data_IF_108876073721
#
_entry.id   IF_108876073721
#
_cell.length_a   1.000
_cell.length_b   1.000
_cell.length_c   1.000
_cell.angle_alpha   90.00
_cell.angle_beta   90.00
_cell.angle_gamma   90.00
#
_symmetry.space_group_name_H-M   'P 1'
#
loop_
_entity.id
_entity.type
_entity.pdbx_description
1 polymer ?
#
# COMPACT_ATOMS: atom_id res chain seq x y z
N UNK A 1 -17.74 -19.44 -2.23
CA UNK A 1 -16.86 -20.58 -1.52
C UNK A 1 -15.49 -18.86 -1.67
N UNK A 2 -15.46 -18.22 -0.29
CA UNK A 2 -14.56 -17.08 -0.29
C UNK A 2 -13.36 -17.76 0.09
N UNK A 3 -12.26 -18.02 -0.63
CA UNK A 3 -10.99 -18.06 -0.92
C UNK A 3 -9.96 -17.52 0.27
N UNK A 4 -9.54 -18.15 1.78
CA UNK A 4 -8.69 -17.61 2.00
C UNK A 4 -7.53 -16.76 1.92
N UNK A 5 -7.48 -14.99 2.05
CA UNK A 5 -6.90 -14.25 1.13
C UNK A 5 -5.39 -14.58 1.71
N UNK A 6 -5.09 -15.36 2.63
CA UNK A 6 -3.23 -15.69 2.79
C UNK A 6 -3.13 -16.72 1.69
N UNK A 7 -4.04 -17.08 0.52
CA UNK A 7 -3.51 -17.92 -0.49
C UNK A 7 -3.55 -17.39 -1.56
N UNK A 8 -4.00 -16.35 -2.15
CA UNK A 8 -3.36 -15.61 -2.87
C UNK A 8 -2.04 -15.21 -2.98
N UNK A 9 -1.48 -15.20 -4.24
CA UNK A 9 -0.25 -14.66 -4.63
C UNK A 9 0.31 -13.68 -4.30
N UNK A 10 1.70 -12.74 -3.53
CA UNK A 10 1.57 -12.28 -2.53
C UNK A 10 2.03 -10.52 -3.86
N UNK A 11 2.01 -10.99 -5.12
CA UNK A 11 1.58 -10.28 -6.33
C UNK A 11 0.52 -9.81 -6.63
N UNK A 12 -1.06 -11.11 -6.82
CA UNK A 12 -2.15 -10.72 -7.08
C UNK A 12 -2.99 -9.59 -5.71
N UNK A 13 -2.30 -9.94 -4.54
CA UNK A 13 -2.78 -9.18 -2.88
C UNK A 13 -2.06 -7.74 -3.61
N UNK A 14 -1.23 -7.67 -4.07
CA UNK A 14 0.00 -6.32 -4.45
C UNK A 14 -1.12 -5.39 -5.62
N UNK A 15 -1.52 -6.30 -6.54
CA UNK A 15 -2.39 -5.55 -7.34
C UNK A 15 -3.76 -5.33 -7.27
N UNK A 16 -4.33 -6.19 -6.37
CA UNK A 16 -5.54 -5.65 -6.04
C UNK A 16 -5.77 -4.60 -4.58
N UNK A 17 -4.84 -4.33 -4.00
CA UNK A 17 -4.07 -3.63 -2.73
C UNK A 17 -3.55 -1.95 -3.50
N UNK A 18 -2.70 -1.96 -4.56
CA UNK A 18 -2.38 -0.91 -5.43
C UNK A 18 -3.73 -0.34 -5.78
N UNK A 19 -4.78 -0.45 -6.23
CA UNK A 19 -6.14 -0.07 -6.32
C UNK A 19 -6.74 -0.03 -5.54
N UNK A 20 -6.72 -0.07 -4.30
CA UNK A 20 -7.44 0.25 -3.12
C UNK A 20 -7.04 1.31 -2.54
N UNK A 21 -5.05 1.50 -2.30
CA UNK A 21 -4.20 2.31 -1.74
C UNK A 21 -4.99 3.39 -2.62
N UNK A 22 -4.78 3.53 -3.94
CA UNK A 22 -5.05 4.59 -4.54
C UNK A 22 -6.46 5.54 -4.47
N UNK A 23 -7.23 4.53 -4.26
CA UNK A 23 -8.70 5.14 -4.32
C UNK A 23 -8.74 5.02 -3.03
N UNK A 24 -8.41 5.23 -1.58
CA UNK A 24 -8.70 5.34 -0.71
C UNK A 24 -7.78 6.88 -0.24
N UNK A 25 -6.79 6.62 -0.75
CA UNK A 25 -5.63 8.36 -0.72
C UNK A 25 -6.56 9.64 -1.69
N UNK A 26 -7.22 8.91 -3.05
CA UNK A 26 -8.21 9.91 -3.14
C UNK A 26 -9.27 10.32 -3.00
N UNK A 27 -9.74 9.63 -1.80
CA UNK A 27 -11.11 10.03 -1.00
C UNK A 27 -10.40 11.15 -0.11
N UNK A 28 -9.66 10.85 0.49
CA UNK A 28 -8.74 11.27 1.60
C UNK A 28 -8.46 12.52 0.82
N UNK A 29 -7.90 13.09 0.28
CA UNK A 29 -7.27 14.14 -0.67
C UNK A 29 -9.13 15.21 -1.32
N UNK A 30 -10.08 14.25 -1.55
CA UNK A 30 -11.58 14.89 -2.05
C UNK A 30 -11.83 15.32 -0.52
N UNK A 31 -12.01 14.58 0.50
CA UNK A 31 -12.18 15.21 1.52
C UNK A 31 -11.58 16.27 1.92
N UNK A 32 -10.59 16.50 1.94
CA UNK A 32 -9.76 17.81 2.27
C UNK A 32 -10.14 19.05 1.78
N UNK A 33 -10.54 18.96 0.56
CA UNK A 33 -11.57 20.11 -0.35
C UNK A 33 -11.69 19.77 -1.83
N UNK A 34 -12.93 20.31 -1.83
CA UNK A 34 -13.51 20.51 -3.46
C UNK A 34 -12.36 20.95 -4.39
N UNK A 35 -11.42 20.96 -5.18
CA UNK A 35 -10.45 21.73 -6.29
C UNK A 35 -10.69 20.68 -7.39
N UNK A 36 -10.39 21.25 -8.72
CA UNK A 36 -10.36 21.08 -9.90
C UNK A 36 -9.99 19.61 -10.07
N UNK A 37 -10.12 19.02 -10.79
CA UNK A 37 -9.51 17.33 -11.02
C UNK A 37 -7.76 17.52 -11.17
N UNK A 38 -6.93 18.42 -11.75
CA UNK A 38 -5.95 18.43 -12.18
C UNK A 38 -5.17 18.63 -10.97
N UNK A 39 -5.46 19.41 -9.72
CA UNK A 39 -5.23 19.48 -8.30
C UNK A 39 -5.47 18.17 -7.50
N UNK A 40 -6.46 17.84 -7.43
CA UNK A 40 -6.66 16.61 -6.78
C UNK A 40 -5.79 15.77 -7.33
N UNK A 41 -5.44 15.71 -8.65
CA UNK A 41 -4.36 14.47 -8.83
C UNK A 41 -2.86 14.57 -8.35
N UNK A 42 -2.58 16.03 -8.45
CA UNK A 42 -1.29 16.49 -8.04
C UNK A 42 -0.98 16.11 -6.78
N UNK A 43 -2.19 16.45 -5.65
CA UNK A 43 -1.88 15.78 -4.10
C UNK A 43 -1.81 14.91 -4.47
N UNK A 44 -2.86 13.71 -4.59
CA UNK A 44 -2.76 12.21 -4.67
C UNK A 44 -1.57 11.94 -4.97
N UNK A 45 -0.82 12.10 -5.87
CA UNK A 45 0.29 11.00 -6.74
C UNK A 45 1.23 11.64 -5.57
N UNK A 46 1.44 12.65 -4.70
CA UNK A 46 2.78 12.28 -3.95
C UNK A 46 2.29 11.40 -3.22
N UNK A 47 1.31 10.97 -2.31
CA UNK A 47 1.16 9.41 -1.94
C UNK A 47 1.03 8.55 -2.17
N UNK A 48 0.45 8.20 -3.68
CA UNK A 48 0.86 7.29 -4.56
C UNK A 48 1.92 6.44 -5.18
N UNK A 49 3.13 7.48 -5.21
CA UNK A 49 3.98 7.16 -5.22
C UNK A 49 4.76 5.73 -4.98
N UNK A 50 5.78 5.42 -5.08
CA UNK A 50 6.13 4.18 -4.79
C UNK A 50 7.13 4.54 -3.60
N UNK A 51 7.67 5.62 -4.10
CA UNK A 51 9.13 6.40 -2.70
C UNK A 51 8.17 6.70 -1.27
N UNK A 52 7.14 7.55 -1.90
CA UNK A 52 6.35 7.64 -0.59
C UNK A 52 5.09 6.54 -0.23
N UNK A 53 5.32 5.91 -0.48
CA UNK A 53 4.65 4.42 0.49
C UNK A 53 5.68 3.60 0.44
N UNK A 54 7.05 3.32 0.27
CA UNK A 54 8.23 2.86 0.59
C UNK A 54 9.00 3.51 2.33
N UNK A 55 9.03 4.47 2.18
CA UNK A 55 8.53 5.67 3.32
C UNK A 55 7.81 5.70 4.51
N UNK A 56 6.69 5.49 3.92
CA UNK A 56 5.02 5.01 4.63
C UNK A 56 5.75 3.85 5.72
N UNK A 57 5.92 2.78 4.83
CA UNK A 57 6.11 1.39 5.31
C UNK A 57 7.48 1.04 6.20
N UNK A 58 8.07 2.14 5.71
CA UNK A 58 9.37 1.67 6.79
C UNK A 58 8.71 2.51 8.61
N UNK A 59 8.34 3.63 7.94
CA UNK A 59 7.59 4.15 9.68
C UNK A 59 6.54 3.21 10.67
N UNK A 60 5.39 2.35 9.50
CA UNK A 60 5.12 1.60 10.45
C UNK A 60 5.78 0.45 10.92
N UNK A 61 6.75 -0.06 10.56
CA UNK A 61 7.31 -0.85 11.06
C UNK A 61 8.59 -0.47 11.99
N UNK A 62 9.31 0.74 12.06
CA UNK A 62 9.94 0.93 12.53
C UNK A 62 8.83 1.78 14.06
N UNK A 63 7.95 1.76 13.77
CA UNK A 63 7.08 2.08 14.90
C UNK A 63 6.32 1.15 15.89
N UNK A 64 6.53 -0.16 14.89
CA UNK A 64 6.33 -1.18 15.52
C UNK A 64 4.73 -1.93 15.52
N UNK A 65 3.62 -0.85 14.45
CA UNK A 65 2.34 -0.42 14.36
C UNK A 65 1.50 -1.74 13.70
N UNK A 66 2.03 -2.58 13.22
CA UNK A 66 1.64 -3.70 12.12
C UNK A 66 2.02 -5.24 13.07
N UNK A 67 0.95 -5.68 13.31
CA UNK A 67 0.50 -7.35 13.88
C UNK A 67 1.90 -8.11 13.32
N UNK A 68 1.99 -9.34 13.72
CA UNK A 68 2.86 -10.73 13.22
C UNK A 68 2.32 -11.20 11.84
N UNK A 69 0.69 -10.87 11.92
CA UNK A 69 0.06 -11.42 10.44
C UNK A 69 0.39 -10.82 9.60
N UNK A 70 0.29 -9.42 9.68
CA UNK A 70 0.29 -8.21 8.94
C UNK A 70 1.70 -7.79 8.24
N UNK A 71 2.87 -7.89 9.47
CA UNK A 71 4.39 -8.03 8.74
C UNK A 71 4.37 -9.42 8.07
N UNK A 72 4.33 -10.64 8.26
CA UNK A 72 4.04 -11.81 7.50
C UNK A 72 3.82 -11.19 6.04
N UNK A 73 2.59 -10.91 5.83
CA UNK A 73 1.81 -10.23 4.54
C UNK A 73 2.79 -9.60 3.80
N UNK A 74 3.26 -8.77 4.75
CA UNK A 74 4.13 -7.68 4.16
C UNK A 74 5.16 -8.04 3.68
N UNK A 75 6.38 -8.73 4.57
CA UNK A 75 7.48 -9.13 3.94
C UNK A 75 7.66 -10.09 2.77
N UNK A 76 6.26 -10.78 2.76
CA UNK A 76 5.86 -12.11 1.14
C UNK A 76 5.71 -11.17 0.22
N UNK A 77 4.92 -9.70 0.51
CA UNK A 77 5.05 -8.78 -0.65
C UNK A 77 6.36 -8.24 -0.98
N UNK A 78 7.06 -8.19 -0.44
CA UNK A 78 8.17 -7.51 -0.35
C UNK A 78 8.95 -8.11 -1.35
N UNK A 79 9.22 -9.56 -0.83
CA UNK A 79 10.20 -10.31 -1.28
C UNK A 79 9.78 -11.66 -2.38
N UNK A 80 8.70 -10.58 -2.67
CA UNK A 80 8.27 -10.77 -4.28
C UNK A 80 8.66 -11.08 -5.31
N UNK A 81 8.92 -11.88 -6.38
CA UNK A 81 9.99 -11.35 -7.52
C UNK A 81 9.06 -10.88 -8.55
N UNK A 82 8.96 -10.06 -9.00
CA UNK A 82 8.79 -9.69 -10.61
C UNK A 82 9.61 -10.39 -11.04
N UNK A 83 8.97 -11.20 -12.69
CA UNK A 83 9.81 -11.72 -13.56
C UNK A 83 10.61 -10.30 -14.33
N UNK A 84 10.54 -9.51 -14.25
CA UNK A 84 11.23 -8.37 -14.82
C UNK A 84 11.85 -6.96 -13.63
N UNK A 85 12.94 -7.52 -13.57
CA UNK A 85 13.78 -7.00 -12.58
C UNK A 85 14.89 -5.84 -13.49
N UNK A 86 14.26 -4.65 -13.49
CA UNK A 86 14.59 -3.33 -14.43
C UNK A 86 15.95 -2.91 -13.51
N UNK A 87 17.06 -3.07 -14.23
CA UNK A 87 18.11 -3.22 -13.47
C UNK A 87 18.70 -2.13 -12.88
N UNK A 88 18.05 -0.90 -13.07
CA UNK A 88 18.52 0.31 -12.57
C UNK A 88 17.87 1.49 -11.60
N UNK A 89 17.08 0.85 -11.22
CA UNK A 89 16.07 2.02 -10.10
C UNK A 89 16.60 1.36 -8.81
N UNK A 90 16.30 2.28 -7.65
CA UNK A 90 16.29 2.13 -6.75
C UNK A 90 15.32 0.84 -6.31
N UNK A 91 16.11 -0.30 -6.18
CA UNK A 91 15.19 -1.92 -5.83
C UNK A 91 14.49 -1.81 -4.86
N UNK A 92 15.23 -1.41 -3.99
CA UNK A 92 14.36 -1.70 -2.42
C UNK A 92 13.16 -0.23 -1.73
N UNK A 93 12.80 0.37 -2.97
CA UNK A 93 11.53 1.43 -2.74
C UNK A 93 10.47 0.37 -3.51
N UNK A 94 11.01 0.18 -4.24
CA UNK A 94 9.85 -0.95 -5.29
C UNK A 94 9.02 -1.76 -4.34
N UNK A 95 10.44 -2.64 -4.08
CA UNK A 95 10.05 -4.13 -2.70
C UNK A 95 9.38 -3.62 -1.65
N UNK A 96 9.25 -2.54 -0.76
CA UNK A 96 8.69 -1.73 -0.31
C UNK A 96 7.40 -1.65 -0.10
N UNK A 97 6.99 -0.60 -0.93
CA UNK A 97 5.82 -0.64 -1.57
C UNK A 97 4.68 -1.71 -2.10
N UNK A 98 5.48 -2.72 -3.05
CA UNK A 98 4.59 -4.34 -3.17
C UNK A 98 4.42 -4.79 -1.84
N UNK A 99 5.61 -4.47 -1.09
CA UNK A 99 4.93 -5.25 -0.01
C UNK A 99 3.92 -4.43 1.16
N UNK A 100 3.79 -3.19 0.99
CA UNK A 100 2.70 -2.28 1.82
C UNK A 100 0.96 -2.42 0.68
N UNK A 101 1.54 -2.52 -0.62
CA UNK A 101 0.39 -3.23 -1.42
C UNK A 101 -0.06 -4.46 -1.06
N UNK A 102 0.71 -5.49 -0.92
CA UNK A 102 0.11 -6.51 -1.01
C UNK A 102 -0.20 -6.75 0.83
N UNK A 103 -0.08 -5.99 1.81
CA UNK A 103 -0.87 -5.79 2.82
C UNK A 103 -2.30 -5.11 2.58
N UNK A 104 -2.12 -4.30 1.97
CA UNK A 104 -3.49 -3.59 1.65
C UNK A 104 -4.37 -4.55 1.00
N UNK A 105 -4.02 -5.04 -0.01
CA UNK A 105 -4.54 -5.91 -0.80
C UNK A 105 -5.50 -7.30 0.36
N UNK A 106 -4.43 -7.94 1.67
CA UNK A 106 -4.88 -8.49 2.30
C UNK A 106 -5.83 -8.08 2.75
N UNK A 107 -5.91 -6.71 3.72
CA UNK A 107 -6.74 -6.54 4.48
C UNK A 107 -8.03 -6.27 3.41
N UNK A 108 -8.06 -5.67 2.35
CA UNK A 108 -9.30 -5.21 1.63
C UNK A 108 -10.01 -6.60 1.44
N UNK A 109 -9.54 -7.94 1.31
CA UNK A 109 -9.54 -9.15 1.18
C UNK A 109 -10.35 -10.18 1.84
N UNK A 110 -10.10 -9.71 2.94
CA UNK A 110 -10.29 -10.08 4.33
C UNK A 110 -11.21 -9.14 4.82
N UNK A 111 -11.76 -8.10 4.63
CA UNK A 111 -12.87 -7.43 4.89
C UNK A 111 -12.80 -6.32 5.98
N UNK A 112 -11.45 -5.99 6.36
CA UNK A 112 -11.29 -5.10 6.99
C UNK A 112 -11.29 -3.77 6.64
N UNK A 113 -11.80 -3.21 6.11
CA UNK A 113 -11.58 -1.37 5.73
C UNK A 113 -11.24 -0.55 6.86
N UNK A 114 -11.56 -0.84 7.97
CA UNK A 114 -11.35 -0.08 8.86
C UNK A 114 -9.82 0.05 9.13
N UNK A 115 -8.92 -0.96 9.36
CA UNK A 115 -7.89 -1.52 9.37
C UNK A 115 -6.80 -0.58 7.80
N UNK A 116 -7.63 -1.00 6.96
CA UNK A 116 -6.99 -0.72 5.81
C UNK A 116 -6.52 1.12 5.51
N UNK A 117 -7.88 2.08 5.70
CA UNK A 117 -7.77 3.30 5.99
C UNK A 117 -7.27 3.42 7.46
N UNK A 118 -6.91 3.03 8.67
CA UNK A 118 -5.74 3.60 9.39
C UNK A 118 -4.08 3.22 8.68
N UNK A 119 -4.06 2.38 8.42
CA UNK A 119 -2.83 1.93 7.83
C UNK A 119 -2.19 3.03 6.71
N UNK A 120 -3.46 3.15 5.79
CA UNK A 120 -2.99 4.51 4.43
C UNK A 120 -3.14 5.89 5.44
N UNK A 121 -3.72 5.93 6.72
CA UNK A 121 -3.89 7.29 7.34
C UNK A 121 -2.74 7.65 7.56
N UNK A 122 -2.24 6.53 8.46
CA UNK A 122 -0.81 6.64 9.13
C UNK A 122 0.27 7.00 8.01
N UNK A 123 0.39 6.34 6.73
CA UNK A 123 1.30 6.01 6.07
C UNK A 123 1.18 7.67 5.32
N UNK A 124 0.09 8.47 5.30
CA UNK A 124 -0.27 10.10 4.89
C UNK A 124 0.48 10.93 5.55
N UNK A 125 -0.01 10.68 6.73
CA UNK A 125 0.46 11.67 7.94
C UNK A 125 2.19 11.80 7.53
N UNK A 126 2.78 10.76 7.17
CA UNK A 126 4.30 10.95 7.63
C UNK A 126 4.97 11.12 6.46
N UNK A 127 4.15 12.02 5.36
CA UNK A 127 4.94 11.88 3.80
C UNK A 127 4.35 13.25 3.73
#
# INVERSE_FOLDING_TARGET
MKIDPRQYSPLALAFIGDSIYGAVVKTEVVLEGNCPVNTLDRKAVRYIKAVSQAKGADYLIDSALLSDEEMTIYKRGRNAKSSTTAKNAPVGDYRKATGLEALIGYLYLKGDMDRVKELIGIVMSVL
#
